data_IF_349961086332
#
_entry.id   IF_349961086332
#
_cell.length_a   1.000
_cell.length_b   1.000
_cell.length_c   1.000
_cell.angle_alpha   90.00
_cell.angle_beta   90.00
_cell.angle_gamma   90.00
#
_symmetry.space_group_name_H-M   'P 1'
#
loop_
_entity.id
_entity.type
_entity.pdbx_description
1 polymer ?
#
# COMPACT_ATOMS: atom_id res chain seq x y z
N UNK A 1 9.39 -5.77 -14.65
CA UNK A 1 9.27 -5.82 -16.04
C UNK A 1 8.31 -4.87 -16.75
N UNK A 2 6.53 -5.22 -16.71
CA UNK A 2 6.06 -4.62 -17.76
C UNK A 2 5.25 -3.26 -17.74
N UNK A 3 5.15 -2.82 -16.08
CA UNK A 3 5.19 -1.57 -15.85
C UNK A 3 6.72 -0.34 -16.28
N UNK A 4 7.71 -0.98 -16.00
CA UNK A 4 9.01 -0.25 -16.35
C UNK A 4 9.25 -0.41 -18.05
N UNK A 5 8.78 -1.02 -18.76
CA UNK A 5 8.20 -1.20 -20.44
C UNK A 5 7.66 0.04 -20.62
N UNK A 6 6.74 0.29 -20.01
CA UNK A 6 5.70 1.74 -20.42
C UNK A 6 6.41 2.94 -19.94
N UNK A 7 7.34 2.62 -19.69
CA UNK A 7 8.33 4.19 -19.05
C UNK A 7 8.25 4.79 -17.58
N UNK A 8 7.43 3.89 -16.84
CA UNK A 8 7.38 3.73 -15.93
C UNK A 8 8.32 3.85 -14.96
N UNK A 9 8.11 5.61 -13.68
CA UNK A 9 9.50 5.31 -12.92
C UNK A 9 8.99 4.25 -11.54
N UNK A 10 9.26 3.18 -11.23
CA UNK A 10 9.06 2.04 -10.11
C UNK A 10 9.50 2.55 -9.14
N UNK A 11 9.05 2.69 -7.48
CA UNK A 11 9.23 2.77 -6.82
C UNK A 11 8.50 1.27 -5.62
N UNK A 12 9.24 0.10 -5.30
CA UNK A 12 9.40 -0.70 -4.38
C UNK A 12 9.09 -0.73 -3.50
N UNK A 13 8.11 -0.91 -2.96
CA UNK A 13 8.02 -1.05 -1.34
C UNK A 13 8.31 -1.81 -0.76
N UNK A 14 8.72 -2.55 0.71
CA UNK A 14 8.97 -3.82 0.76
C UNK A 14 8.20 -3.86 2.41
N UNK A 15 8.04 -5.06 2.83
CA UNK A 15 7.50 -4.95 3.84
C UNK A 15 6.06 -5.37 3.87
N UNK A 16 5.25 -5.57 5.16
CA UNK A 16 3.95 -5.68 5.05
C UNK A 16 3.00 -4.49 5.27
N UNK A 17 1.84 -4.40 4.72
CA UNK A 17 1.04 -3.22 5.21
C UNK A 17 0.22 -3.09 6.79
N UNK A 18 0.59 -4.31 7.53
CA UNK A 18 -0.03 -4.50 8.83
C UNK A 18 -1.49 -4.76 9.19
N UNK A 19 -2.12 -5.39 8.23
CA UNK A 19 -3.17 -5.33 8.24
C UNK A 19 -3.96 -7.17 7.53
N UNK A 20 -3.31 -7.62 7.46
CA UNK A 20 -3.41 -9.16 6.09
C UNK A 20 -4.23 -9.88 7.14
N UNK A 21 -5.10 -10.95 6.86
CA UNK A 21 -5.94 -12.02 7.87
C UNK A 21 -6.56 -11.87 9.25
N UNK A 22 -7.07 -10.98 9.17
CA UNK A 22 -7.78 -9.82 9.99
C UNK A 22 -6.79 -9.60 11.19
N UNK A 23 -5.00 -9.76 11.49
CA UNK A 23 -4.44 -9.51 12.16
C UNK A 23 -4.25 -7.91 12.91
N UNK A 24 -4.76 -6.99 11.84
CA UNK A 24 -4.42 -5.60 12.33
C UNK A 24 -5.96 -5.23 12.83
N UNK A 25 -7.13 -5.68 13.15
CA UNK A 25 -8.40 -5.35 13.59
C UNK A 25 -8.70 -6.52 14.51
N UNK A 26 -8.27 -7.19 14.84
CA UNK A 26 -8.05 -8.12 16.56
C UNK A 26 -7.99 -7.34 16.98
N UNK A 27 -8.16 -8.15 18.45
CA UNK A 27 -8.33 -7.16 19.92
C UNK A 27 -7.02 -7.08 20.00
N UNK A 28 -6.26 -5.60 20.24
CA UNK A 28 -4.61 -5.93 21.21
C UNK A 28 -3.41 -5.65 20.14
N UNK A 29 -4.26 -6.19 18.99
CA UNK A 29 -3.23 -5.64 17.84
C UNK A 29 -3.06 -4.74 16.58
N UNK A 30 -3.60 -3.68 17.49
CA UNK A 30 -3.74 -2.41 16.48
C UNK A 30 -2.56 -1.69 16.34
N UNK A 31 -2.16 -1.46 17.30
CA UNK A 31 -0.83 -0.86 17.86
C UNK A 31 1.09 -1.35 17.01
N UNK A 32 0.68 -2.72 17.22
CA UNK A 32 1.69 -3.44 16.22
C UNK A 32 1.15 -3.41 14.78
N UNK A 33 -0.18 -3.03 14.46
CA UNK A 33 -0.38 -3.35 13.20
C UNK A 33 0.07 -1.85 12.33
N UNK A 34 0.13 -0.59 12.83
CA UNK A 34 0.31 0.48 12.99
C UNK A 34 1.40 0.63 13.36
N UNK A 35 2.52 -0.05 13.98
CA UNK A 35 4.04 -0.07 13.81
C UNK A 35 4.25 -0.52 12.17
N UNK A 36 3.59 -1.72 12.06
CA UNK A 36 3.93 -2.54 10.90
C UNK A 36 4.18 -1.85 9.99
N UNK A 37 3.29 -0.51 9.61
CA UNK A 37 2.80 0.35 8.57
C UNK A 37 3.82 1.09 8.31
N UNK A 38 3.97 2.10 9.38
CA UNK A 38 5.02 2.98 9.58
C UNK A 38 6.23 2.61 9.29
N UNK A 39 6.53 1.25 9.43
CA UNK A 39 8.05 0.76 9.22
C UNK A 39 8.65 1.49 7.94
N UNK A 40 7.43 0.80 6.71
CA UNK A 40 8.20 0.57 5.26
C UNK A 40 6.98 1.67 4.22
N UNK A 41 5.59 0.88 4.90
CA UNK A 41 4.76 1.81 3.76
C UNK A 41 4.47 3.66 4.16
N UNK A 42 4.28 3.53 5.12
CA UNK A 42 4.31 5.17 5.71
C UNK A 42 4.84 5.67 5.51
N UNK A 43 5.92 5.57 5.40
CA UNK A 43 7.62 6.66 4.78
C UNK A 43 7.50 6.83 3.63
N UNK A 44 7.59 5.47 2.66
CA UNK A 44 7.47 5.56 1.50
C UNK A 44 6.30 6.25 0.68
N UNK A 45 4.59 5.95 0.79
CA UNK A 45 3.49 6.86 1.01
C UNK A 45 4.09 8.39 1.21
N UNK A 46 4.22 8.81 2.24
CA UNK A 46 4.94 10.40 2.85
C UNK A 46 5.91 11.35 1.59
N UNK A 47 6.67 10.61 1.28
CA UNK A 47 8.08 10.78 0.41
C UNK A 47 7.35 10.48 -1.47
N UNK A 48 6.40 9.82 -1.14
CA UNK A 48 6.12 9.75 -2.59
C UNK A 48 4.24 10.89 -2.92
N UNK A 49 3.84 11.77 -2.42
CA UNK A 49 2.67 12.63 -2.89
C UNK A 49 1.94 12.05 -3.87
N UNK A 50 2.46 12.53 -5.09
CA UNK A 50 2.04 12.31 -6.68
C UNK A 50 1.75 10.72 -7.06
N UNK A 51 2.32 9.83 -6.57
CA UNK A 51 2.45 8.61 -7.10
C UNK A 51 1.44 8.26 -7.23
N UNK A 52 0.93 7.02 -8.36
CA UNK A 52 -0.24 6.14 -8.34
C UNK A 52 0.27 4.83 -7.42
N UNK A 53 -0.52 4.75 -6.27
CA UNK A 53 -0.29 3.64 -5.57
C UNK A 53 -0.75 2.31 -5.68
N UNK A 54 0.09 1.25 -6.22
CA UNK A 54 -0.48 0.27 -6.31
C UNK A 54 -0.40 -1.12 -5.19
N UNK A 55 -1.56 -1.29 -5.15
CA UNK A 55 -1.98 -2.16 -3.81
C UNK A 55 -2.72 -3.38 -4.38
N UNK A 56 -2.40 -4.80 -4.71
CA UNK A 56 -3.55 -5.50 -5.24
C UNK A 56 -4.06 -6.34 -3.94
N UNK A 57 -3.55 -6.18 -2.66
CA UNK A 57 -4.56 -6.98 -1.92
C UNK A 57 -5.26 -5.87 -0.57
N UNK A 58 -6.51 -6.24 -0.83
CA UNK A 58 -7.35 -5.82 -0.28
C UNK A 58 -7.06 -5.30 1.12
N UNK A 59 -6.20 -5.69 2.04
CA UNK A 59 -5.91 -5.51 3.13
C UNK A 59 -4.39 -4.55 3.27
N UNK A 60 -3.79 -4.58 2.40
CA UNK A 60 -3.22 -3.02 2.02
C UNK A 60 -3.89 -2.08 1.76
N UNK A 61 -4.77 -2.08 0.36
CA UNK A 61 -5.52 -0.83 0.08
C UNK A 61 -6.47 -0.49 1.48
N UNK A 62 -7.10 -1.26 2.71
CA UNK A 62 -7.87 -0.48 3.45
C UNK A 62 -6.93 -0.30 4.58
N UNK A 63 -5.36 -0.69 4.65
CA UNK A 63 -3.97 0.13 5.49
C UNK A 63 -4.00 1.46 5.13
N UNK A 64 -3.61 1.25 3.58
CA UNK A 64 -3.65 2.70 3.11
C UNK A 64 -4.57 3.70 3.17
N UNK A 65 -5.63 3.71 3.06
CA UNK A 65 -6.93 4.52 3.44
C UNK A 65 -6.86 4.51 4.70
N UNK A 66 -6.93 3.78 5.38
CA UNK A 66 -7.36 4.00 7.24
C UNK A 66 -6.29 4.91 7.74
N UNK A 67 -4.96 4.58 7.38
CA UNK A 67 -3.76 5.59 8.13
C UNK A 67 -3.07 6.29 7.20
N UNK A 68 -3.37 6.58 6.44
CA UNK A 68 -2.67 7.67 5.09
C UNK A 68 -3.74 8.50 4.59
N UNK A 69 -4.97 8.10 4.29
CA UNK A 69 -6.12 8.41 3.70
C UNK A 69 -5.65 8.01 2.08
N UNK A 70 -5.00 7.17 1.34
CA UNK A 70 -4.25 7.53 0.24
C UNK A 70 -5.22 6.48 -0.85
N UNK A 71 -5.74 6.98 -1.58
CA UNK A 71 -6.26 6.10 -2.59
C UNK A 71 -5.32 5.08 -3.44
N UNK A 72 -5.54 3.86 -3.80
CA UNK A 72 -4.77 3.12 -3.95
C UNK A 72 -5.43 1.96 -5.10
N UNK A 73 -5.09 1.14 -6.13
CA UNK A 73 -5.71 0.25 -6.87
C UNK A 73 -4.46 -0.85 -7.15
N UNK A 74 -5.14 -1.93 -7.40
CA UNK A 74 -4.95 -2.76 -8.24
C UNK A 74 -3.81 -2.67 -9.58
N UNK A 75 -3.01 -3.74 -9.84
CA UNK A 75 -2.60 -3.43 -11.28
C UNK A 75 -3.90 -3.87 -12.16
N UNK A 76 -4.53 -5.09 -12.35
CA UNK A 76 -5.42 -4.84 -13.44
C UNK A 76 -6.38 -3.79 -13.28
N UNK A 77 -6.85 -3.15 -12.34
CA UNK A 77 -7.53 -1.10 -12.82
C UNK A 77 -6.65 -1.04 -13.21
N UNK A 78 -5.15 -0.58 -13.12
CA UNK A 78 -4.12 0.72 -13.59
C UNK A 78 -4.25 0.16 -15.23
N UNK A 79 -4.19 -1.20 -15.72
CA UNK A 79 -4.25 -1.60 -16.80
C UNK A 79 -5.56 -1.22 -17.51
N UNK A 80 -6.58 -1.54 -16.58
CA UNK A 80 -7.87 -1.13 -17.51
C UNK A 80 -8.05 0.85 -17.30
N UNK A 81 -7.84 1.67 -17.40
CA UNK A 81 -7.55 2.80 -16.91
C UNK A 81 -6.77 3.62 -17.61
N UNK A 82 -5.34 3.21 -17.80
CA UNK A 82 -4.48 4.28 -18.25
C UNK A 82 -3.54 3.10 -19.25
#
# INVERSE_FOLDING_TARGET
AILQATGATLVQVGGCCGLAGNFGVERGHHDVSVKVFEHDLGPAIEAHPDAIVLADGFSCQTQLQSLAGRASMSLAELLATH
#
